data_IF_648518648163
#
_entry.id   IF_648518648163
#
_cell.length_a   1.000
_cell.length_b   1.000
_cell.length_c   1.000
_cell.angle_alpha   90.00
_cell.angle_beta   90.00
_cell.angle_gamma   90.00
#
_symmetry.space_group_name_H-M   'P 1'
#
loop_
_entity.id
_entity.type
_entity.pdbx_description
1 polymer ?
#
# COMPACT_ATOMS: atom_id res chain seq x y z
N UNK A 1 -11.38 16.37 38.76
CA UNK A 1 -12.57 16.86 38.11
C UNK A 1 -11.55 18.09 37.24
N UNK A 2 -10.94 17.70 35.97
CA UNK A 2 -10.82 18.35 34.61
C UNK A 2 -10.93 17.54 33.00
N UNK A 3 -11.63 17.21 33.07
CA UNK A 3 -12.78 16.19 31.40
C UNK A 3 -13.47 17.65 30.67
N UNK A 4 -13.05 17.73 29.39
CA UNK A 4 -13.51 18.65 28.46
C UNK A 4 -12.78 19.98 28.24
N UNK A 5 -12.89 20.12 27.49
CA UNK A 5 -13.26 20.36 26.25
C UNK A 5 -12.86 19.13 24.89
N UNK A 6 -12.69 18.27 24.29
CA UNK A 6 -12.32 17.62 22.96
C UNK A 6 -13.74 17.71 22.11
N UNK A 7 -14.91 18.07 22.57
CA UNK A 7 -15.86 17.80 21.91
C UNK A 7 -16.31 19.05 20.87
N UNK A 8 -15.52 19.86 20.58
CA UNK A 8 -16.38 21.22 19.88
C UNK A 8 -15.37 21.05 18.13
N UNK A 9 -14.56 19.88 17.82
CA UNK A 9 -14.19 20.08 16.26
C UNK A 9 -14.79 18.73 15.64
N UNK A 10 -15.84 18.44 16.18
CA UNK A 10 -16.50 17.61 15.14
C UNK A 10 -17.33 17.97 14.13
N UNK A 11 -18.21 18.94 13.92
CA UNK A 11 -19.41 18.97 13.41
C UNK A 11 -18.55 20.20 11.69
N UNK A 12 -17.57 19.85 11.28
CA UNK A 12 -17.81 20.13 10.32
C UNK A 12 -17.81 18.73 9.46
N UNK A 13 -18.99 18.49 8.54
CA UNK A 13 -19.21 17.73 8.03
C UNK A 13 -18.56 17.47 7.04
N UNK A 14 -17.47 16.19 6.98
CA UNK A 14 -16.20 16.12 5.90
C UNK A 14 -16.41 16.00 4.65
N UNK A 15 -17.11 16.94 3.83
CA UNK A 15 -17.59 17.25 2.43
C UNK A 15 -17.20 16.47 1.36
N UNK A 16 -15.17 16.10 1.52
CA UNK A 16 -14.33 15.81 0.73
C UNK A 16 -14.57 14.45 0.96
N UNK A 17 -14.63 13.67 2.34
CA UNK A 17 -15.00 12.29 2.39
C UNK A 17 -15.98 11.63 1.96
N UNK A 18 -17.22 12.88 1.96
CA UNK A 18 -18.60 12.00 0.83
C UNK A 18 -18.07 11.87 -0.49
N UNK A 19 -17.51 12.89 -0.65
CA UNK A 19 -16.98 13.25 -2.51
C UNK A 19 -16.35 11.82 -2.55
N UNK A 20 -15.26 11.90 -1.64
CA UNK A 20 -14.26 10.41 -2.27
C UNK A 20 -15.38 9.13 -2.14
N UNK A 21 -15.98 9.13 -1.67
CA UNK A 21 -16.76 7.62 -1.26
C UNK A 21 -18.00 7.87 -2.46
N UNK A 22 -18.43 8.49 -2.66
CA UNK A 22 -19.54 9.46 -3.92
C UNK A 22 -18.45 8.19 -5.48
N UNK A 23 -17.22 9.47 -5.41
CA UNK A 23 -16.49 8.53 -6.45
C UNK A 23 -16.20 7.48 -6.83
N UNK A 24 -15.59 6.85 -5.68
CA UNK A 24 -15.44 5.55 -5.74
C UNK A 24 -16.70 4.27 -5.95
N UNK A 25 -17.79 4.44 -5.53
CA UNK A 25 -18.94 3.96 -6.15
C UNK A 25 -18.97 4.34 -7.88
N UNK A 26 -19.21 5.35 -8.20
CA UNK A 26 -19.41 5.42 -9.64
C UNK A 26 -18.25 5.58 -10.16
N UNK A 27 -16.65 5.35 -9.91
CA UNK A 27 -15.86 4.14 -10.59
C UNK A 27 -16.09 3.04 -10.80
N UNK A 28 -16.97 2.01 -10.11
CA UNK A 28 -17.09 0.93 -10.26
C UNK A 28 -18.04 0.61 -11.71
N UNK A 29 -19.08 1.76 -12.24
CA UNK A 29 -19.70 1.46 -12.98
C UNK A 29 -20.03 1.73 -13.90
N UNK A 30 -18.62 2.29 -14.83
CA UNK A 30 -18.20 2.59 -15.88
C UNK A 30 -16.90 2.51 -15.83
N UNK A 31 -16.33 0.91 -17.14
CA UNK A 31 -15.74 0.62 -17.77
C UNK A 31 -15.52 1.31 -18.85
N UNK A 32 -14.98 2.41 -18.74
CA UNK A 32 -14.37 3.17 -19.80
C UNK A 32 -13.00 3.53 -19.65
N UNK A 33 -12.40 3.29 -20.29
CA UNK A 33 -10.94 3.71 -20.67
C UNK A 33 -10.48 4.93 -20.70
N UNK A 34 -10.56 5.79 -19.41
CA UNK A 34 -10.40 6.87 -18.75
C UNK A 34 -8.97 6.11 -18.68
N UNK A 35 -7.90 6.63 -19.34
CA UNK A 35 -6.48 6.86 -18.94
C UNK A 35 -6.24 7.45 -18.01
N UNK A 36 -5.98 7.06 -17.01
CA UNK A 36 -6.18 7.50 -15.67
C UNK A 36 -4.52 8.71 -16.17
N UNK A 37 -4.65 9.19 -16.72
CA UNK A 37 -3.68 10.22 -17.33
C UNK A 37 -4.22 11.53 -16.52
N UNK A 38 -3.46 12.00 -15.53
CA UNK A 38 -3.43 13.32 -14.81
C UNK A 38 -2.48 14.55 -15.28
N UNK A 39 -2.90 15.39 -15.58
CA UNK A 39 -1.80 16.62 -15.97
C UNK A 39 -0.88 16.86 -14.94
N UNK A 40 0.31 16.59 -15.34
CA UNK A 40 1.00 17.03 -14.90
C UNK A 40 1.59 18.40 -14.01
N UNK A 41 0.57 19.96 -14.42
CA UNK A 41 0.54 20.44 -13.80
C UNK A 41 -0.29 20.47 -12.55
N UNK A 42 -1.31 19.36 -12.01
CA UNK A 42 -1.90 19.26 -10.95
C UNK A 42 -1.71 18.78 -9.96
N UNK A 43 0.17 18.21 -10.00
CA UNK A 43 1.03 18.35 -9.34
C UNK A 43 1.68 19.49 -8.28
N UNK A 44 1.76 20.45 -9.41
CA UNK A 44 2.24 21.50 -9.15
C UNK A 44 1.48 22.79 -8.11
N UNK A 45 -0.24 22.25 -8.54
CA UNK A 45 -1.32 23.73 -7.97
C UNK A 45 -1.24 22.97 -6.49
N UNK A 46 -1.12 21.52 -6.91
CA UNK A 46 -1.96 20.98 -5.31
C UNK A 46 -0.87 20.90 -4.54
N UNK A 47 -1.04 21.25 -3.25
CA UNK A 47 0.18 20.82 -2.31
C UNK A 47 -0.65 20.10 -1.23
N UNK A 48 -0.01 18.30 -1.43
CA UNK A 48 -0.15 17.66 0.53
C UNK A 48 0.06 18.07 1.47
N UNK A 49 -0.54 18.95 2.02
CA UNK A 49 -0.70 19.12 3.33
C UNK A 49 -0.91 18.19 4.65
N UNK A 50 -0.28 18.12 5.44
CA UNK A 50 -0.56 17.17 6.93
C UNK A 50 -1.80 16.61 6.70
N UNK A 51 -3.05 17.72 6.67
CA UNK A 51 -4.22 17.60 7.19
C UNK A 51 -5.37 16.44 6.31
N UNK A 52 -4.45 16.83 4.63
CA UNK A 52 -4.99 16.11 3.46
C UNK A 52 -4.16 14.80 3.84
N UNK A 53 -3.01 14.72 3.91
CA UNK A 53 -2.62 13.42 3.98
C UNK A 53 -3.39 12.45 4.44
N UNK A 54 -3.48 13.42 6.24
CA UNK A 54 -4.13 12.10 7.03
C UNK A 54 -5.91 12.18 6.72
N UNK A 55 -6.43 12.84 5.96
CA UNK A 55 -7.46 12.89 5.73
C UNK A 55 -7.63 11.29 4.36
N UNK A 56 -6.51 11.31 3.62
CA UNK A 56 -6.65 10.17 2.49
C UNK A 56 -6.30 9.10 2.89
N UNK A 57 -5.00 9.26 4.23
CA UNK A 57 -4.75 8.24 4.73
C UNK A 57 -5.66 7.14 5.81
N UNK A 58 -6.85 7.97 6.34
CA UNK A 58 -7.85 7.56 7.10
C UNK A 58 -9.22 6.93 6.50
N UNK A 59 -9.47 8.06 5.44
CA UNK A 59 -10.01 7.42 3.91
C UNK A 59 -9.51 5.73 3.39
N UNK A 60 -8.41 5.72 3.08
CA UNK A 60 -7.87 4.46 2.70
C UNK A 60 -8.04 3.44 3.61
N UNK A 61 -7.83 3.52 5.13
CA UNK A 61 -8.26 2.20 6.79
C UNK A 61 -9.85 2.42 5.85
N UNK A 62 -10.27 3.34 6.44
CA UNK A 62 -12.09 3.11 6.25
C UNK A 62 -12.42 1.99 5.01
N UNK A 63 -11.92 2.66 4.12
CA UNK A 63 -12.35 2.10 2.60
C UNK A 63 -12.05 0.04 3.01
N UNK A 64 -10.96 -0.50 3.51
CA UNK A 64 -10.27 -1.66 3.74
C UNK A 64 -11.04 -2.31 4.87
N UNK A 65 -11.25 -1.28 5.51
CA UNK A 65 -12.15 -1.88 6.59
C UNK A 65 -13.58 -2.41 6.55
N UNK A 66 -14.09 -1.35 5.44
CA UNK A 66 -15.47 -1.99 5.21
C UNK A 66 -15.88 -2.62 3.92
N UNK A 67 -14.56 -3.11 2.79
CA UNK A 67 -14.53 -3.63 1.94
C UNK A 67 -15.36 -4.86 1.86
N UNK A 68 -15.50 -5.99 3.08
CA UNK A 68 -16.10 -7.11 3.14
C UNK A 68 -17.49 -6.98 2.95
N UNK A 69 -18.05 -5.58 3.76
CA UNK A 69 -19.45 -5.34 3.39
C UNK A 69 -20.05 -4.76 2.17
N UNK A 70 -18.92 -4.39 1.17
CA UNK A 70 -19.43 -3.29 -0.05
C UNK A 70 -19.03 -4.28 -1.05
N UNK A 71 -18.80 -5.47 -0.63
CA UNK A 71 -18.28 -6.55 -2.07
C UNK A 71 -19.73 -7.08 -2.89
N UNK A 72 -19.71 -6.79 -4.33
CA UNK A 72 -20.56 -7.04 -4.57
C UNK A 72 -20.18 -8.55 -5.54
N UNK A 73 -21.07 -9.07 -6.49
CA UNK A 73 -21.12 -10.35 -6.62
C UNK A 73 -20.06 -10.28 -7.84
N UNK A 74 -19.81 -9.37 -8.60
CA UNK A 74 -18.52 -9.50 -9.34
C UNK A 74 -17.68 -9.48 -8.56
N UNK A 75 -16.99 -9.01 -7.37
CA UNK A 75 -15.79 -8.71 -7.09
C UNK A 75 -15.83 -9.94 -5.83
N UNK A 76 -16.87 -10.72 -5.72
CA UNK A 76 -16.40 -12.00 -4.98
C UNK A 76 -16.06 -13.28 -5.83
N UNK A 77 -16.24 -12.96 -7.21
CA UNK A 77 -15.56 -13.63 -8.20
C UNK A 77 -13.95 -13.47 -8.39
N UNK A 78 -13.63 -12.06 -8.32
CA UNK A 78 -11.69 -11.89 -8.26
C UNK A 78 -11.75 -12.65 -6.59
N UNK A 79 -12.07 -12.93 -5.29
CA UNK A 79 -12.11 -13.16 -4.25
C UNK A 79 -11.67 -14.60 -4.47
N UNK A 80 -12.69 -15.36 -5.04
CA UNK A 80 -12.09 -17.12 -5.46
C UNK A 80 -11.29 -17.14 -7.08
N UNK A 81 -10.85 -16.15 -7.23
CA UNK A 81 -10.21 -16.43 -8.65
C UNK A 81 -8.33 -16.54 -7.65
N UNK A 82 -8.38 -14.81 -6.78
CA UNK A 82 -7.37 -15.31 -5.35
C UNK A 82 -7.25 -16.41 -4.80
N UNK A 83 -8.40 -16.87 -4.48
CA UNK A 83 -8.55 -18.38 -3.45
C UNK A 83 -7.98 -19.34 -3.97
N UNK A 84 -8.51 -19.66 -5.20
CA UNK A 84 -8.36 -20.42 -6.28
C UNK A 84 -6.33 -20.34 -6.95
N UNK A 85 -5.80 -18.96 -7.06
CA UNK A 85 -4.38 -19.20 -7.56
C UNK A 85 -3.56 -19.41 -6.10
N UNK A 86 -4.29 -18.79 -5.07
CA UNK A 86 -3.46 -19.06 -3.67
C UNK A 86 -3.23 -20.72 -3.26
N UNK A 87 -4.51 -21.01 -3.39
CA UNK A 87 -4.83 -22.95 -3.05
C UNK A 87 -3.76 -23.10 -3.91
N UNK A 88 -3.75 -23.35 -4.98
CA UNK A 88 -2.88 -23.69 -5.86
C UNK A 88 -1.17 -23.30 -5.83
N UNK A 89 -1.24 -22.99 -5.53
CA UNK A 89 0.67 -22.14 -4.96
C UNK A 89 0.67 -23.17 -3.77
N UNK A 90 -0.19 -23.21 -2.79
CA UNK A 90 -0.44 -23.77 -1.52
C UNK A 90 0.22 -25.81 -1.76
N UNK A 91 -0.39 -26.15 -3.00
CA UNK A 91 -0.18 -27.44 -3.05
C UNK A 91 1.53 -27.36 -3.63
N UNK A 92 1.80 -26.17 -4.00
CA UNK A 92 3.17 -26.38 -3.87
C UNK A 92 4.31 -26.11 -3.29
N UNK A 93 3.61 -25.46 -1.83
CA UNK A 93 4.52 -25.16 -0.97
C UNK A 93 5.47 -25.28 -0.18
N UNK A 94 5.50 -26.76 -0.43
CA UNK A 94 6.91 -27.70 0.21
C UNK A 94 7.59 -28.13 -0.80
N UNK A 95 7.87 -28.53 -2.02
CA UNK A 95 8.55 -28.24 -3.12
C UNK A 95 9.00 -27.55 -3.52
N UNK A 96 8.49 -26.05 -3.67
CA UNK A 96 9.21 -24.86 -3.78
C UNK A 96 9.78 -24.62 -2.58
N UNK A 97 9.76 -24.72 -1.43
CA UNK A 97 10.28 -24.07 -0.42
C UNK A 97 11.70 -24.81 -0.28
N UNK A 98 11.46 -26.21 -0.52
CA UNK A 98 12.79 -26.85 -0.94
C UNK A 98 13.49 -26.83 -1.54
N UNK A 99 13.08 -26.99 -3.02
CA UNK A 99 14.35 -26.12 -3.71
C UNK A 99 14.96 -25.09 -3.71
N UNK A 100 13.91 -24.21 -3.31
CA UNK A 100 14.73 -22.62 -2.76
C UNK A 100 16.05 -22.53 -1.68
N UNK A 101 15.48 -23.78 -0.49
CA UNK A 101 16.48 -23.52 0.60
C UNK A 101 17.54 -24.46 -0.23
N UNK A 102 17.74 -25.34 -1.12
CA UNK A 102 18.77 -26.26 -1.75
C UNK A 102 19.58 -25.45 -2.69
N UNK A 103 18.99 -24.62 -3.66
CA UNK A 103 19.96 -23.54 -4.10
C UNK A 103 20.31 -22.57 -3.30
N UNK A 104 20.09 -21.86 -1.93
CA UNK A 104 20.61 -21.68 -1.34
C UNK A 104 21.15 -21.82 -0.62
N UNK A 105 21.37 -23.37 -0.14
CA UNK A 105 22.72 -23.93 0.24
C UNK A 105 23.66 -24.41 -0.30
N UNK A 106 23.33 -24.49 -1.43
CA UNK A 106 24.52 -25.18 -2.63
C UNK A 106 25.02 -23.78 -3.57
N UNK A 107 24.94 -22.48 -3.20
CA UNK A 107 25.48 -21.07 -4.16
C UNK A 107 25.47 -20.59 -3.08
N UNK A 108 27.07 -20.07 -2.51
CA UNK A 108 27.12 -18.75 -1.14
C UNK A 108 27.40 -17.56 -2.29
N UNK A 109 27.32 -17.61 -3.14
CA UNK A 109 27.19 -16.05 -3.60
C UNK A 109 25.29 -15.83 -3.98
N UNK A 110 24.73 -16.50 -4.08
CA UNK A 110 23.29 -16.44 -4.25
C UNK A 110 22.55 -16.18 -2.63
N UNK A 111 23.50 -17.22 -1.77
CA UNK A 111 22.67 -17.00 -0.15
C UNK A 111 23.19 -15.28 0.20
N UNK A 112 24.31 -14.86 -0.13
CA UNK A 112 24.97 -13.46 0.30
C UNK A 112 24.32 -11.99 -0.94
N UNK A 113 23.82 -12.60 -1.79
CA UNK A 113 22.80 -11.97 -2.54
C UNK A 113 21.65 -11.23 -2.16
N UNK A 114 20.64 -13.08 -1.75
CA UNK A 114 19.51 -12.93 -1.51
C UNK A 114 19.53 -12.37 -0.16
N UNK A 115 20.45 -12.47 0.73
CA UNK A 115 20.79 -11.22 2.66
C UNK A 115 20.65 -10.30 2.30
N UNK A 116 21.28 -10.04 1.62
CA UNK A 116 21.52 -7.95 0.86
C UNK A 116 20.30 -7.55 0.31
N UNK A 117 19.77 -8.32 -0.68
CA UNK A 117 18.45 -8.13 -1.32
C UNK A 117 17.17 -7.70 -0.56
N UNK A 118 17.12 -8.99 0.65
CA UNK A 118 16.05 -9.23 1.45
C UNK A 118 15.89 -8.16 2.46
N UNK A 119 17.16 -7.30 3.00
CA UNK A 119 17.39 -5.79 3.91
C UNK A 119 16.36 -4.88 2.89
N UNK A 120 15.81 -4.65 1.56
CA UNK A 120 15.26 -3.83 0.66
C UNK A 120 13.77 -3.83 1.02
N UNK A 121 13.43 -5.05 1.10
CA UNK A 121 11.93 -4.99 1.83
C UNK A 121 11.26 -4.50 3.49
N UNK A 122 12.65 -4.21 4.02
CA UNK A 122 12.82 -3.46 5.92
C UNK A 122 13.36 -2.35 5.66
N UNK A 123 14.50 -2.59 6.26
CA UNK A 123 15.04 -1.25 6.66
C UNK A 123 15.61 -0.28 5.80
N UNK A 124 16.21 -1.13 5.14
CA UNK A 124 16.35 -0.08 3.39
C UNK A 124 15.52 0.50 2.54
N UNK A 125 14.37 0.03 2.72
CA UNK A 125 12.91 0.47 1.86
C UNK A 125 13.01 1.87 2.91
N UNK A 126 12.68 1.52 4.11
CA UNK A 126 12.95 3.08 4.52
C UNK A 126 13.93 4.11 3.75
N UNK A 127 14.96 3.61 3.90
CA UNK A 127 16.43 4.35 3.53
C UNK A 127 16.07 5.18 2.28
N UNK A 128 15.80 4.27 1.17
CA UNK A 128 15.36 4.22 0.22
C UNK A 128 13.87 5.48 -0.22
N UNK A 129 13.02 5.38 0.52
CA UNK A 129 11.91 6.46 0.40
C UNK A 129 12.25 7.77 1.17
N UNK A 130 13.61 7.73 2.00
CA UNK A 130 13.73 8.86 2.67
C UNK A 130 15.17 9.24 1.51
N UNK A 131 15.69 8.49 0.67
CA UNK A 131 16.24 9.28 -0.42
C UNK A 131 15.52 9.62 -1.40
N UNK A 132 14.50 9.40 -2.37
CA UNK A 132 14.12 9.72 -3.18
C UNK A 132 13.24 10.95 -2.46
N UNK A 133 13.21 11.29 -1.47
CA UNK A 133 12.59 12.36 -0.75
C UNK A 133 12.87 13.30 -0.55
N UNK A 134 14.43 13.42 -0.54
CA UNK A 134 15.26 13.79 -0.35
C UNK A 134 16.08 14.73 -2.03
N UNK A 135 15.97 13.99 -2.91
CA UNK A 135 15.95 14.64 -4.25
C UNK A 135 14.77 14.91 -4.58
N UNK A 136 13.69 15.00 -4.00
CA UNK A 136 12.60 15.84 -4.20
C UNK A 136 12.71 17.11 -4.05
N UNK A 137 12.97 16.93 -2.38
CA UNK A 137 13.75 18.67 -1.97
C UNK A 137 14.55 19.27 -2.41
N UNK A 138 15.68 18.43 -2.93
CA UNK A 138 16.72 18.99 -3.76
C UNK A 138 16.86 20.01 -5.05
N UNK A 139 15.92 19.23 -5.69
CA UNK A 139 15.73 19.56 -7.12
C UNK A 139 14.38 19.99 -7.23
N UNK A 140 13.73 20.20 -6.10
CA UNK A 140 12.21 21.10 -6.14
C UNK A 140 10.97 20.60 -6.98
N UNK A 141 11.45 19.48 -6.82
CA UNK A 141 10.35 18.54 -8.01
C UNK A 141 9.29 18.14 -7.11
N UNK A 142 7.95 18.42 -7.75
CA UNK A 142 6.78 18.25 -6.68
C UNK A 142 6.21 17.08 -6.77
N UNK A 143 6.26 16.46 -7.88
CA UNK A 143 5.84 15.09 -8.52
C UNK A 143 6.59 13.63 -7.45
N UNK A 144 8.32 13.81 -7.10
CA UNK A 144 8.79 13.10 -6.34
C UNK A 144 8.01 13.02 -5.22
N UNK A 145 8.67 14.22 -5.12
CA UNK A 145 7.92 14.44 -3.18
C UNK A 145 6.97 13.68 -3.09
N UNK A 146 5.55 13.55 -3.62
CA UNK A 146 4.08 13.31 -3.60
C UNK A 146 4.33 12.34 -3.86
N UNK A 147 5.12 11.77 -4.71
CA UNK A 147 4.77 10.22 -4.97
C UNK A 147 5.87 9.41 -3.72
N UNK A 148 6.80 9.95 -3.53
CA UNK A 148 7.46 9.29 -2.00
C UNK A 148 6.81 9.13 -0.73
N UNK A 149 5.78 10.17 -0.62
CA UNK A 149 4.86 10.26 0.62
C UNK A 149 3.80 9.61 0.50
N UNK A 150 3.15 9.02 -1.30
CA UNK A 150 2.57 8.20 -1.36
C UNK A 150 2.71 6.53 -1.01
N UNK A 151 4.26 6.04 -1.62
CA UNK A 151 4.98 5.28 -1.40
C UNK A 151 4.84 5.27 0.22
N UNK A 152 5.13 5.93 0.79
CA UNK A 152 5.55 5.88 2.62
C UNK A 152 3.73 5.63 3.26
N UNK A 153 2.81 6.20 2.16
CA UNK A 153 1.23 5.79 2.50
C UNK A 153 0.56 4.19 2.72
N UNK A 154 1.17 3.69 1.34
CA UNK A 154 0.85 2.86 0.50
C UNK A 154 1.64 1.65 1.72
N UNK A 155 3.34 1.99 2.28
CA UNK A 155 3.70 0.75 2.95
C UNK A 155 3.42 0.88 4.43
N UNK A 156 2.56 1.60 4.96
CA UNK A 156 2.15 2.15 6.60
C UNK A 156 0.83 0.96 6.41
N UNK A 157 -0.09 1.80 5.33
CA UNK A 157 -1.16 0.73 5.05
C UNK A 157 -1.06 -0.75 5.03
N UNK A 158 0.10 -1.49 3.94
CA UNK A 158 0.34 -2.86 3.58
C UNK A 158 1.11 -3.35 4.97
N UNK A 159 1.63 -2.90 5.81
CA UNK A 159 1.86 -2.66 6.82
C UNK A 159 0.93 -3.70 8.14
N UNK A 160 0.24 -2.77 8.49
CA UNK A 160 -1.00 -2.73 9.08
C UNK A 160 -1.75 -4.02 8.61
N UNK A 161 -2.17 -3.98 7.47
CA UNK A 161 -3.34 -4.97 6.68
C UNK A 161 -2.43 -6.54 6.85
N UNK A 162 -1.28 -6.50 6.35
CA UNK A 162 -0.37 -7.55 7.35
C UNK A 162 -0.10 -8.07 8.68
N UNK A 163 0.03 -6.74 9.48
CA UNK A 163 0.00 -7.38 10.64
C UNK A 163 -1.40 -8.25 11.46
N UNK A 164 -2.73 -7.54 10.61
CA UNK A 164 -3.75 -7.94 11.35
C UNK A 164 -3.48 -9.14 10.42
N UNK A 165 -3.23 -9.97 9.52
CA UNK A 165 -3.32 -10.88 8.61
C UNK A 165 -2.69 -11.98 9.35
N UNK A 166 -1.32 -11.43 9.73
CA UNK A 166 -0.45 -11.98 11.05
C UNK A 166 -0.91 -12.61 12.01
N UNK A 167 -1.68 -12.06 12.31
CA UNK A 167 -2.18 -12.34 13.75
C UNK A 167 -3.52 -13.37 13.17
N UNK A 168 -4.57 -13.07 12.34
CA UNK A 168 -5.21 -13.84 12.32
C UNK A 168 -4.97 -15.50 12.09
N UNK A 169 -4.29 -15.67 10.69
CA UNK A 169 -3.47 -16.43 10.30
C UNK A 169 -3.01 -17.62 11.49
N UNK A 170 -1.85 -16.42 12.39
CA UNK A 170 -1.29 -17.56 12.71
C UNK A 170 0.00 -18.53 12.08
N UNK A 171 0.27 -18.16 11.01
CA UNK A 171 1.22 -19.27 10.12
C UNK A 171 2.82 -19.32 10.44
N UNK A 172 3.05 -20.91 10.51
CA UNK A 172 3.97 -21.06 11.22
C UNK A 172 5.38 -21.38 9.89
N UNK A 173 6.66 -20.22 10.31
CA UNK A 173 7.12 -20.37 8.87
C UNK A 173 8.03 -21.61 8.78
N UNK A 174 9.02 -22.12 7.28
CA UNK A 174 9.45 -22.65 6.65
C UNK A 174 10.71 -23.18 7.92
N UNK A 175 11.13 -22.37 8.61
CA UNK A 175 12.50 -22.93 8.89
C UNK A 175 12.29 -23.70 10.62
N UNK A 176 11.07 -23.02 11.44
CA UNK A 176 10.56 -23.77 12.83
C UNK A 176 9.57 -24.77 12.80
N UNK A 177 10.41 -25.64 13.76
CA UNK A 177 9.25 -26.34 14.19
C UNK A 177 8.27 -26.37 15.74
N UNK A 178 6.97 -26.38 15.31
CA UNK A 178 6.25 -25.87 16.75
C UNK A 178 6.68 -26.91 17.66
N UNK A 179 6.63 -26.40 19.19
CA UNK A 179 7.48 -27.52 20.14
C UNK A 179 6.07 -27.94 20.74
N UNK A 180 4.37 -27.62 20.79
CA UNK A 180 3.63 -28.24 21.18
C UNK A 180 3.15 -29.59 20.05
N UNK A 181 3.08 -29.32 19.04
CA UNK A 181 2.85 -30.18 17.89
C UNK A 181 3.68 -31.29 17.84
N UNK A 182 4.76 -30.97 17.75
CA UNK A 182 6.60 -31.70 17.09
C UNK A 182 6.39 -31.34 15.42
N UNK A 183 5.38 -30.46 14.87
CA UNK A 183 5.43 -30.61 13.51
C UNK A 183 6.02 -29.31 12.61
N UNK A 184 6.79 -29.54 11.93
CA UNK A 184 7.20 -28.50 10.22
C UNK A 184 6.10 -28.42 9.47
N UNK A 185 6.00 -27.49 9.02
CA UNK A 185 4.88 -26.89 7.64
C UNK A 185 4.17 -25.95 7.82
N UNK A 186 3.55 -25.44 6.56
CA UNK A 186 2.62 -24.28 6.20
C UNK A 186 1.65 -24.92 7.42
N UNK A 187 1.44 -24.67 8.26
CA UNK A 187 0.06 -25.07 9.47
C UNK A 187 -0.15 -23.57 9.90
N UNK A 188 -1.27 -23.25 9.45
CA UNK A 188 -2.28 -22.21 10.03
C UNK A 188 -2.98 -22.75 11.47
N UNK A 189 -2.13 -21.65 12.38
CA UNK A 189 -3.09 -22.30 13.46
C UNK A 189 -3.77 -21.00 14.13
N UNK A 190 -3.78 -19.97 13.45
CA UNK A 190 -5.09 -19.18 13.89
C UNK A 190 -4.69 -18.33 14.90
N UNK A 191 -5.36 -16.96 15.11
CA UNK A 191 -5.41 -15.96 16.26
C UNK A 191 -5.19 -16.54 17.51
N UNK A 192 -4.30 -15.97 18.37
CA UNK A 192 -3.58 -15.98 19.87
C UNK A 192 -2.58 -17.73 19.97
N UNK A 193 -2.68 -18.36 18.93
CA UNK A 193 -1.76 -19.49 19.14
C UNK A 193 -0.57 -19.26 19.72
N UNK A 194 -0.04 -18.45 19.48
CA UNK A 194 1.35 -17.94 19.49
C UNK A 194 1.65 -17.12 21.31
N UNK A 195 0.38 -17.25 21.76
CA UNK A 195 0.44 -16.73 22.70
C UNK A 195 0.40 -18.16 24.10
N UNK A 196 0.14 -18.70 23.44
CA UNK A 196 0.31 -20.35 24.54
C UNK A 196 1.77 -20.70 25.31
N UNK A 197 1.63 -21.34 25.90
CA UNK A 197 2.85 -21.93 26.24
C UNK A 197 3.32 -23.16 25.81
N UNK A 198 4.68 -23.17 25.67
CA UNK A 198 5.38 -24.33 24.98
C UNK A 198 5.72 -25.61 26.41
N UNK A 199 5.75 -26.66 26.27
CA UNK A 199 5.32 -27.85 26.75
C UNK A 199 6.59 -28.03 28.15
N UNK A 200 7.39 -26.83 28.20
CA UNK A 200 8.45 -26.46 29.33
C UNK A 200 7.32 -25.66 29.97
N UNK A 201 6.63 -24.56 29.52
CA UNK A 201 6.10 -23.37 30.28
C UNK A 201 6.82 -22.24 29.59
N UNK A 202 7.92 -22.11 28.52
CA UNK A 202 8.45 -21.57 27.94
C UNK A 202 7.32 -20.68 27.31
N UNK A 203 7.35 -19.07 26.76
CA UNK A 203 6.89 -18.39 25.60
C UNK A 203 6.97 -18.92 24.80
N UNK A 204 6.08 -19.19 23.47
CA UNK A 204 6.30 -19.37 21.77
C UNK A 204 6.60 -17.99 21.28
N UNK A 205 7.34 -17.46 20.62
CA UNK A 205 7.95 -16.48 19.65
C UNK A 205 6.67 -16.40 18.45
N UNK A 206 6.45 -15.67 18.81
CA UNK A 206 5.50 -14.44 17.90
C UNK A 206 5.63 -14.07 16.70
N UNK A 207 6.80 -14.46 16.20
CA UNK A 207 7.93 -13.99 14.88
C UNK A 207 7.59 -15.52 14.37
N UNK A 208 7.58 -16.52 14.99
CA UNK A 208 7.93 -17.70 14.24
C UNK A 208 6.02 -18.64 14.00
N UNK A 209 5.08 -17.71 14.37
CA UNK A 209 3.74 -17.98 13.69
C UNK A 209 3.53 -16.53 12.99
N UNK A 210 4.20 -15.76 12.36
CA UNK A 210 3.94 -14.64 11.53
C UNK A 210 4.43 -14.91 10.62
N UNK A 211 4.34 -16.07 9.59
CA UNK A 211 4.80 -16.24 8.32
C UNK A 211 3.73 -15.19 7.33
N UNK A 212 2.17 -16.18 7.15
CA UNK A 212 1.38 -14.89 6.56
C UNK A 212 1.00 -13.82 6.72
N UNK A 213 0.89 -12.99 5.98
CA UNK A 213 1.56 -12.96 4.65
C UNK A 213 3.20 -12.12 5.05
N UNK A 214 3.97 -12.12 3.78
CA UNK A 214 5.01 -11.93 3.81
C UNK A 214 5.37 -10.50 3.62
N UNK A 215 5.47 -10.08 4.99
CA UNK A 215 5.94 -8.30 5.47
C UNK A 215 6.76 -7.93 4.53
N UNK A 216 7.56 -7.93 4.21
CA UNK A 216 8.49 -7.25 3.39
C UNK A 216 8.33 -7.45 2.01
N UNK A 217 7.64 -8.87 1.29
CA UNK A 217 7.04 -8.52 -0.06
C UNK A 217 5.82 -7.51 -0.57
N UNK A 218 4.86 -7.44 1.09
CA UNK A 218 4.10 -6.81 0.81
C UNK A 218 4.20 -5.15 1.16
N UNK A 219 5.05 -4.90 1.05
CA UNK A 219 5.81 -3.53 1.40
C UNK A 219 6.58 -3.31 0.18
N UNK A 220 7.38 -3.86 -0.12
CA UNK A 220 8.11 -3.86 -1.39
C UNK A 220 6.99 -3.57 -2.92
N UNK A 221 6.17 -4.22 -2.77
CA UNK A 221 5.00 -4.33 -4.12
C UNK A 221 4.33 -2.89 -3.75
N UNK A 222 3.77 -2.90 -2.60
CA UNK A 222 2.88 -1.69 -1.93
C UNK A 222 4.25 -0.35 -3.05
N UNK A 223 5.05 0.06 -2.41
CA UNK A 223 6.08 0.79 -3.01
C UNK A 223 5.88 0.73 -4.55
N UNK A 224 6.13 -0.14 -5.27
CA UNK A 224 6.83 -0.69 -6.48
C UNK A 224 5.39 -0.26 -7.46
N UNK A 225 4.16 -0.76 -7.10
CA UNK A 225 2.56 -0.11 -7.50
C UNK A 225 2.91 1.35 -7.66
N UNK A 226 3.06 2.12 -6.76
CA UNK A 226 3.03 3.63 -6.38
C UNK A 226 3.73 4.04 -7.68
N UNK A 227 5.27 3.69 -7.49
CA UNK A 227 6.47 4.36 -8.42
C UNK A 227 5.92 4.17 -9.81
N UNK A 228 4.91 2.40 -10.16
CA UNK A 228 4.64 2.03 -11.65
C UNK A 228 3.70 3.08 -11.77
N UNK A 229 2.41 3.37 -11.05
CA UNK A 229 1.77 3.97 -11.64
C UNK A 229 2.21 5.23 -11.58
N UNK A 230 2.59 6.30 -10.70
CA UNK A 230 3.24 8.04 -11.01
C UNK A 230 3.96 8.21 -12.16
N UNK A 231 4.90 6.86 -12.57
CA UNK A 231 5.81 6.91 -13.99
C UNK A 231 5.45 6.15 -15.07
N UNK A 232 4.21 5.60 -15.23
CA UNK A 232 3.68 4.58 -16.17
C UNK A 232 4.16 5.11 -17.75
N UNK A 233 5.02 6.73 -17.38
CA UNK A 233 4.81 6.89 -19.40
C UNK A 233 6.43 6.62 -19.24
N UNK A 234 6.93 6.40 -18.37
CA UNK A 234 8.70 5.64 -18.35
C UNK A 234 8.40 4.34 -17.89
N UNK A 235 8.47 3.06 -18.93
CA UNK A 235 8.58 2.33 -19.37
C UNK A 235 9.79 1.33 -18.09
N UNK A 236 10.70 1.99 -18.38
CA UNK A 236 12.14 0.97 -17.09
C UNK A 236 11.30 1.38 -15.69
N UNK A 237 10.70 2.37 -15.42
CA UNK A 237 9.81 3.00 -14.34
C UNK A 237 9.40 1.14 -13.50
N UNK A 238 8.26 1.18 -14.40
CA UNK A 238 7.48 -0.32 -13.88
C UNK A 238 8.45 -1.16 -13.45
N UNK A 239 9.07 -1.27 -14.38
CA UNK A 239 9.75 -2.82 -14.92
C UNK A 239 10.95 -2.72 -13.49
N UNK A 240 11.91 -1.91 -13.49
CA UNK A 240 12.73 -1.97 -12.15
C UNK A 240 11.91 -1.97 -10.85
N UNK A 241 10.86 -1.34 -10.68
CA UNK A 241 10.35 -1.30 -9.28
C UNK A 241 9.62 -2.62 -8.98
N UNK A 242 8.45 -3.26 -9.94
CA UNK A 242 8.34 -4.54 -10.02
C UNK A 242 9.44 -5.65 -9.75
N UNK A 243 10.65 -5.47 -10.65
CA UNK A 243 11.73 -6.42 -10.50
C UNK A 243 12.31 -6.35 -9.10
N UNK A 244 12.99 -5.26 -9.11
CA UNK A 244 13.06 -5.09 -7.51
C UNK A 244 12.47 -6.22 -6.74
N UNK A 245 10.61 -5.60 -6.43
CA UNK A 245 9.51 -6.16 -5.41
C UNK A 245 9.48 -7.75 -5.34
N UNK A 246 10.33 -8.23 -7.05
CA UNK A 246 9.97 -9.80 -7.23
C UNK A 246 11.13 -10.55 -6.77
N UNK A 247 12.74 -9.34 -6.59
CA UNK A 247 13.60 -10.41 -6.13
C UNK A 247 13.66 -10.17 -4.85
N UNK A 248 13.20 -9.12 -3.79
CA UNK A 248 13.04 -9.27 -2.62
C UNK A 248 11.74 -10.38 -1.78
N UNK A 249 10.85 -10.40 -2.61
CA UNK A 249 9.55 -11.84 -2.64
C UNK A 249 10.58 -12.68 -2.83
N UNK A 250 11.72 -13.39 -3.86
CA UNK A 250 12.67 -14.28 -4.02
C UNK A 250 13.30 -14.97 -3.02
N UNK A 251 14.17 -13.49 -2.29
CA UNK A 251 15.04 -13.64 -1.05
C UNK A 251 14.65 -14.19 0.05
N UNK A 252 12.93 -14.25 0.11
CA UNK A 252 12.32 -14.32 1.36
C UNK A 252 12.18 -15.86 1.31
N UNK A 253 12.08 -16.48 -0.18
CA UNK A 253 11.87 -17.98 -0.12
C UNK A 253 13.22 -18.44 0.04
N UNK A 254 14.65 -18.16 -0.40
CA UNK A 254 15.88 -18.76 -0.51
C UNK A 254 16.06 -18.26 1.15
N UNK A 255 15.46 -17.37 1.35
CA UNK A 255 16.15 -17.70 3.41
C UNK A 255 15.52 -18.23 4.24
N UNK A 256 14.71 -19.11 3.77
CA UNK A 256 13.84 -20.04 4.45
C UNK A 256 12.58 -19.48 5.56
N UNK A 257 12.40 -18.01 5.13
CA UNK A 257 11.93 -17.26 5.98
C UNK A 257 10.08 -17.37 5.54
N UNK A 258 9.99 -17.42 4.82
CA UNK A 258 8.74 -17.08 3.82
C UNK A 258 7.78 -18.76 3.18
N UNK A 259 6.41 -18.67 3.60
CA UNK A 259 6.04 -19.83 2.73
C UNK A 259 6.08 -19.38 1.00
N UNK A 260 5.70 -20.10 -0.20
CA UNK A 260 5.38 -19.32 -1.25
C UNK A 260 4.22 -18.40 -1.69
N UNK A 261 3.51 -19.15 -1.15
CA UNK A 261 1.73 -18.30 -0.59
C UNK A 261 2.07 -17.11 0.27
N UNK A 262 2.77 -17.10 1.10
CA UNK A 262 2.78 -16.03 1.80
C UNK A 262 3.52 -14.72 0.34
N UNK A 263 4.57 -15.36 0.06
CA UNK A 263 5.34 -14.38 -0.80
C UNK A 263 3.91 -13.83 -1.53
N UNK A 264 3.09 -14.91 -2.49
CA UNK A 264 2.34 -14.42 -3.24
C UNK A 264 1.13 -13.40 -3.12
N UNK A 265 0.44 -14.02 -1.90
CA UNK A 265 -0.21 -12.92 -1.06
C UNK A 265 0.19 -11.48 -0.28
N UNK A 266 1.74 -11.99 -0.13
CA UNK A 266 2.09 -9.90 0.05
C UNK A 266 2.03 -9.88 -0.97
N UNK A 267 2.95 -10.00 -2.18
CA UNK A 267 2.95 -9.28 -3.67
C UNK A 267 1.50 -8.49 -4.03
N UNK A 268 0.07 -9.44 -3.61
CA UNK A 268 -1.02 -9.29 -3.96
C UNK A 268 -1.89 -8.18 -3.44
N UNK A 269 -1.44 -8.12 -1.65
CA UNK A 269 -1.69 -7.12 -1.01
C UNK A 269 -0.65 -5.86 -1.09
N UNK A 270 0.22 -5.65 -1.32
CA UNK A 270 1.10 -4.84 -1.55
C UNK A 270 0.39 -4.00 -3.05
N UNK A 271 -0.03 -4.78 -3.73
CA UNK A 271 -0.22 -4.12 -5.44
C UNK A 271 -1.55 -3.65 -4.82
N UNK A 272 -2.28 -4.31 -4.39
CA UNK A 272 -3.88 -4.00 -4.23
C UNK A 272 -3.59 -2.58 -2.95
N UNK A 273 -3.14 -2.48 -1.74
CA UNK A 273 -2.59 -0.93 -1.72
C UNK A 273 -2.16 -0.20 -2.05
N UNK A 274 -1.05 -0.32 -2.96
CA UNK A 274 -0.22 1.31 -3.41
C UNK A 274 -1.52 1.39 -4.55
N UNK A 275 -2.03 0.99 -5.29
CA UNK A 275 -2.99 1.08 -6.66
C UNK A 275 -4.49 1.72 -6.05
N UNK A 276 -4.76 1.55 -4.64
CA UNK A 276 -5.44 1.95 -3.43
C UNK A 276 -5.52 3.37 -3.30
N UNK A 277 -3.76 3.56 -2.74
CA UNK A 277 -3.47 4.98 -2.52
C UNK A 277 -3.67 6.01 -3.73
N UNK A 278 -2.76 5.77 -4.85
CA UNK A 278 -2.80 6.13 -5.98
C UNK A 278 -4.19 6.83 -6.45
N UNK A 279 -4.43 5.76 -6.56
CA UNK A 279 -6.35 6.18 -7.13
C UNK A 279 -6.77 7.16 -6.40
N UNK A 280 -6.85 6.81 -4.65
CA UNK A 280 -7.87 8.17 -4.01
C UNK A 280 -6.87 9.15 -3.74
N UNK A 281 -5.62 9.24 -4.20
CA UNK A 281 -4.93 10.63 -4.90
C UNK A 281 -5.37 10.91 -5.14
N UNK A 282 -5.35 10.70 -6.60
CA UNK A 282 -6.25 11.14 -8.14
C UNK A 282 -7.25 11.62 -8.35
N UNK A 283 -8.30 10.79 -7.48
CA UNK A 283 -9.35 10.78 -7.38
C UNK A 283 -9.79 12.61 -6.26
N UNK A 284 -8.62 12.72 -5.42
CA UNK A 284 -8.24 14.11 -4.98
C UNK A 284 -7.76 14.66 -5.93
N UNK A 285 -7.06 14.75 -6.71
CA UNK A 285 -7.07 15.94 -7.59
C UNK A 285 -7.48 16.31 -8.23
N UNK A 286 -8.51 15.35 -8.96
CA UNK A 286 -9.89 15.45 -9.53
C UNK A 286 -10.89 16.42 -8.70
N UNK A 287 -11.37 16.20 -7.98
CA UNK A 287 -11.82 17.01 -6.86
C UNK A 287 -11.23 18.32 -7.40
N UNK A 288 -9.80 18.22 -6.90
CA UNK A 288 -9.55 19.81 -6.38
C UNK A 288 -9.77 20.89 -7.68
N UNK A 289 -9.51 20.21 -8.74
CA UNK A 289 -9.42 20.85 -10.40
C UNK A 289 -10.66 21.14 -10.65
N UNK A 290 -11.45 20.35 -10.43
CA UNK A 290 -13.02 20.94 -10.58
C UNK A 290 -13.46 21.79 -9.65
N UNK A 291 -13.12 21.80 -8.65
CA UNK A 291 -13.64 23.06 -7.61
C UNK A 291 -12.83 24.18 -8.38
N UNK A 292 -11.62 24.37 -8.59
CA UNK A 292 -10.72 25.51 -9.14
C UNK A 292 -11.73 25.75 -10.80
N UNK A 293 -12.16 25.41 -11.51
CA UNK A 293 -12.99 25.36 -12.40
C UNK A 293 -14.44 26.04 -12.11
N UNK A 294 -14.97 25.52 -10.79
CA UNK A 294 -16.37 26.11 -10.23
C UNK A 294 -15.88 27.35 -9.58
N UNK A 295 -15.46 28.61 -9.77
CA UNK A 295 -15.30 30.03 -9.42
C UNK A 295 -15.84 30.59 -10.67
N UNK A 296 -17.11 30.65 -11.25
CA UNK A 296 -17.91 30.95 -12.11
C UNK A 296 -17.84 32.18 -12.11
N UNK A 297 -17.47 33.34 -10.87
CA UNK A 297 -17.46 34.83 -11.18
C UNK A 297 -16.24 35.61 -10.32
N UNK A 298 -15.14 36.02 -11.16
CA UNK A 298 -14.20 36.71 -10.59
C UNK A 298 -14.26 37.98 -10.78
N UNK A 299 -14.48 39.08 -9.57
CA UNK A 299 -14.85 40.17 -9.65
C UNK A 299 -12.79 41.00 -9.37
N UNK A 300 -12.70 41.96 -10.72
CA UNK A 300 -11.41 42.32 -11.02
C UNK A 300 -11.52 44.07 -10.91
N UNK A 301 -10.72 44.42 -9.83
CA UNK A 301 -10.73 45.96 -10.02
C UNK A 301 -9.24 46.19 -10.62
N UNK A 302 -10.05 47.58 -11.48
CA UNK A 302 -8.31 47.85 -12.35
C UNK A 302 -9.02 49.61 -12.16
N UNK A 303 -7.59 50.23 -11.79
CA UNK A 303 -7.23 51.67 -11.75
C UNK A 303 -6.85 52.49 -12.86
N UNK A 304 -7.83 52.51 -14.06
CA UNK A 304 -6.80 53.71 -15.14
C UNK A 304 -7.62 54.94 -15.38
N UNK A 305 -7.12 55.62 -15.50
CA UNK A 305 -7.42 57.10 -16.28
C UNK A 305 -7.93 58.06 -14.60
N UNK A 306 -7.38 57.30 -13.75
CA UNK A 306 -8.21 58.30 -12.68
C UNK A 306 -9.68 57.88 -12.59
N UNK A 307 -10.08 56.65 -13.04
CA UNK A 307 -11.56 56.05 -12.85
C UNK A 307 -11.08 54.52 -12.13
N UNK A 308 -11.99 54.16 -11.30
CA UNK A 308 -12.39 52.90 -11.08
C UNK A 308 -13.07 51.88 -11.47
N UNK A 309 -12.20 50.81 -12.30
CA UNK A 309 -12.92 50.44 -12.96
C UNK A 309 -13.55 48.76 -12.64
N UNK A 310 -14.48 48.30 -12.11
CA UNK A 310 -15.09 47.08 -11.63
C UNK A 310 -15.41 45.96 -12.64
N UNK A 311 -15.19 44.89 -13.10
CA UNK A 311 -15.45 44.21 -13.62
C UNK A 311 -15.73 42.95 -13.11
N UNK A 312 -16.81 41.83 -13.76
CA UNK A 312 -16.75 40.49 -13.27
C UNK A 312 -16.82 39.80 -14.79
N UNK A 313 -15.50 38.72 -14.31
CA UNK A 313 -15.17 37.88 -15.30
C UNK A 313 -16.21 35.96 -15.13
N UNK A 314 -16.71 36.06 -15.93
CA UNK A 314 -17.44 34.51 -15.36
C UNK A 314 -17.12 33.81 -16.87
N UNK A 315 -16.59 32.43 -16.32
CA UNK A 315 -16.42 31.53 -16.94
C UNK A 315 -17.06 30.45 -16.97
N UNK A 316 -17.25 30.21 -18.42
CA UNK A 316 -18.65 29.21 -19.01
C UNK A 316 -18.32 27.82 -18.67
#
# INVERSE_FOLDING_TARGET
MLLLPLVALSQQKDTLSKKLDSLSIKADTTINKQKNEINPAAYEDTRLNVRTYLTLLKNDFKQNATLPFHTKGKDWLKVAEFAAATGTIALANRPINNFAKKLHGNNPGLASVSNYVSRFGGPYEVYALGGFFAYGLLFNTRKEKTTTILATQAYIMSGVIGGVGKFLFGEQRPYYTDPISGKSGPIFHGPFYAFKKGPHGEKLSRSDYASFPSGHTTAAFAAATVYAMEYRDKPLIPILSYGAATLIGLSRLTENQHWPIDVFAGAMLGYLSGRQVVNNFHRYLKIKQGKAIHEPVTFNLQYANKQVLGGFTYKF
#
